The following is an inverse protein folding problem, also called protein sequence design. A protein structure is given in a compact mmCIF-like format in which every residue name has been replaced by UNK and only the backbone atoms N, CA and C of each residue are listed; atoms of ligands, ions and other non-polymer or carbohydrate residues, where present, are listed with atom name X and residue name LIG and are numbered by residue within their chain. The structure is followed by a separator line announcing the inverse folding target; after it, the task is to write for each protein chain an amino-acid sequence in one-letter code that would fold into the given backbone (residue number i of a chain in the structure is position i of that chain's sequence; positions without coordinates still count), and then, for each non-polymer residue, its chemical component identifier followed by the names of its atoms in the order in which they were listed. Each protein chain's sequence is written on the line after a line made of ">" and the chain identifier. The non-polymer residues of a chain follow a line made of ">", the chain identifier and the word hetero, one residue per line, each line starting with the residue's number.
data_IF_315644611413
#
_entry.id   IF_315644611413
#
_cell.length_a   1.000
_cell.length_b   1.000
_cell.length_c   1.000
_cell.angle_alpha   90.00
_cell.angle_beta   90.00
_cell.angle_gamma   90.00
#
_symmetry.space_group_name_H-M   'P 1'
#
loop_
_entity.id
_entity.type
_entity.pdbx_description
1 polymer ?
#
# COMPACT_ATOMS: atom_id res chain seq x y z
N UNK A 1 7.01 0.74 -11.74
CA UNK A 1 5.56 0.59 -11.63
C UNK A 1 5.79 -1.41 -11.79
N UNK A 2 5.56 -1.65 -10.54
CA UNK A 2 5.04 -2.92 -10.25
C UNK A 2 3.58 -3.44 -10.62
N UNK A 3 3.71 -3.89 -11.57
CA UNK A 3 1.79 -3.92 -11.80
C UNK A 3 1.67 -5.23 -12.44
N UNK A 4 1.03 -6.18 -11.02
CA UNK A 4 0.75 -7.65 -11.35
C UNK A 4 2.02 -9.09 -11.14
N UNK A 5 2.32 -8.87 -9.97
CA UNK A 5 3.15 -9.89 -9.94
C UNK A 5 2.08 -10.85 -8.76
N UNK A 6 2.55 -11.87 -9.26
CA UNK A 6 1.00 -13.33 -8.35
C UNK A 6 1.35 -13.09 -6.91
N UNK A 7 1.57 -12.58 -5.83
CA UNK A 7 1.28 -11.85 -4.66
C UNK A 7 -0.37 -12.27 -4.39
N UNK A 8 -1.16 -11.77 -4.94
CA UNK A 8 -2.55 -11.56 -5.09
C UNK A 8 -3.64 -13.16 -4.48
N UNK A 9 -2.79 -13.86 -4.57
CA UNK A 9 -3.85 -15.32 -4.00
C UNK A 9 -2.95 -15.81 -2.77
N UNK A 10 -1.88 -15.26 -2.02
CA UNK A 10 -1.13 -15.93 -1.13
C UNK A 10 -1.04 -15.00 -0.07
N UNK A 11 -1.93 -14.87 1.13
CA UNK A 11 -2.33 -13.96 1.96
C UNK A 11 -0.73 -14.03 2.99
N UNK A 12 0.06 -14.87 3.26
CA UNK A 12 1.04 -15.02 4.04
C UNK A 12 2.47 -14.00 2.74
N UNK A 13 2.48 -13.71 1.78
CA UNK A 13 3.00 -13.11 1.09
C UNK A 13 2.69 -11.93 0.94
N UNK A 14 1.54 -11.54 0.90
CA UNK A 14 0.72 -10.15 0.89
C UNK A 14 1.13 -9.80 2.25
N UNK A 15 0.93 -9.83 3.66
CA UNK A 15 1.63 -9.89 5.06
C UNK A 15 2.87 -9.49 5.03
N UNK A 16 3.94 -10.63 4.72
CA UNK A 16 5.30 -10.59 4.22
C UNK A 16 5.48 -9.24 3.45
N UNK A 17 4.82 -8.76 2.69
CA UNK A 17 5.07 -7.80 1.53
C UNK A 17 4.66 -6.71 2.24
N UNK A 18 3.38 -5.92 2.59
CA UNK A 18 2.94 -5.39 3.49
C UNK A 18 3.50 -4.71 4.66
N UNK A 19 3.71 -5.96 5.70
CA UNK A 19 4.03 -5.61 6.95
C UNK A 19 6.18 -5.54 7.26
N UNK A 20 6.91 -5.99 6.29
CA UNK A 20 8.16 -6.53 6.34
C UNK A 20 8.68 -5.51 4.94
N UNK A 21 8.54 -5.86 3.95
CA UNK A 21 8.76 -5.44 2.65
C UNK A 21 9.14 -3.67 2.84
N UNK A 22 7.81 -2.85 2.72
CA UNK A 22 7.38 -1.92 2.79
C UNK A 22 7.94 -0.95 3.78
N UNK A 23 7.94 -1.27 5.13
CA UNK A 23 8.58 -0.63 6.19
C UNK A 23 10.10 -0.43 6.10
N UNK A 24 10.67 -1.77 5.38
CA UNK A 24 12.19 -1.41 5.31
C UNK A 24 12.23 -0.55 4.32
N UNK A 25 11.81 -0.71 3.25
CA UNK A 25 12.38 0.79 2.40
C UNK A 25 12.03 1.85 3.01
N UNK A 26 10.83 2.05 3.60
CA UNK A 26 10.76 3.05 4.32
C UNK A 26 11.85 3.52 5.03
N UNK A 27 11.87 2.98 5.85
CA UNK A 27 13.73 2.99 6.99
C UNK A 27 15.04 3.77 6.38
N UNK A 28 14.86 3.19 4.89
CA UNK A 28 15.95 3.50 3.97
C UNK A 28 15.91 4.50 3.59
N UNK A 29 14.46 5.57 3.93
CA UNK A 29 14.41 6.97 3.40
C UNK A 29 13.78 6.93 2.22
N UNK A 30 13.23 5.85 1.21
CA UNK A 30 12.50 5.54 0.28
C UNK A 30 11.25 6.49 0.19
N UNK A 31 10.49 6.99 -0.93
CA UNK A 31 9.33 7.32 -1.03
C UNK A 31 8.75 6.21 -1.72
N UNK A 32 6.88 5.50 -0.94
CA UNK A 32 6.52 4.56 -1.44
C UNK A 32 5.07 4.98 -1.70
N UNK A 33 4.93 4.79 -3.12
CA UNK A 33 3.67 4.66 -3.41
C UNK A 33 2.93 3.27 -4.08
N UNK A 34 1.87 2.67 -2.95
CA UNK A 34 1.51 0.92 -3.43
C UNK A 34 -0.28 1.39 -3.86
N UNK A 35 -0.28 0.76 -4.57
CA UNK A 35 -1.62 0.64 -5.28
C UNK A 35 -2.23 -0.37 -5.12
N UNK A 36 -3.27 -0.41 -4.53
CA UNK A 36 -3.83 -1.93 -4.07
C UNK A 36 -5.65 -1.47 -3.88
N UNK A 37 -6.61 -1.92 -3.34
CA UNK A 37 -7.81 -2.71 -3.24
C UNK A 37 -7.93 -3.09 -1.35
N UNK A 38 -6.73 -3.33 -1.07
CA UNK A 38 -6.74 -4.05 0.25
C UNK A 38 -6.60 -3.53 0.95
N UNK A 39 -7.73 -2.82 1.98
CA UNK A 39 -8.36 -1.87 2.95
C UNK A 39 -7.64 -2.23 4.08
N UNK A 40 -7.23 -3.84 4.36
CA UNK A 40 -6.69 -4.41 5.35
C UNK A 40 -5.14 -3.50 6.02
N UNK A 41 -4.43 -3.06 5.05
CA UNK A 41 -3.39 -2.57 5.23
C UNK A 41 -3.12 -1.02 4.91
N UNK A 42 -4.51 -0.46 5.16
CA UNK A 42 -4.25 1.40 4.96
C UNK A 42 -3.38 1.80 6.69
N UNK A 43 -3.60 0.69 7.75
CA UNK A 43 -3.20 1.85 8.77
C UNK A 43 -1.79 1.82 8.46
N UNK A 44 -0.80 1.03 7.63
CA UNK A 44 0.58 1.14 7.87
C UNK A 44 1.12 2.62 7.01
N UNK A 45 0.40 2.96 6.22
CA UNK A 45 0.60 4.19 5.34
C UNK A 45 0.53 5.63 6.24
N UNK A 46 1.45 6.74 5.62
CA UNK A 46 1.87 7.69 6.46
C UNK A 46 0.12 8.33 5.99
N UNK A 47 -0.42 8.28 4.72
CA UNK A 47 -1.45 8.91 4.10
C UNK A 47 -1.96 7.82 2.78
N UNK A 48 -3.31 8.12 2.95
CA UNK A 48 -4.22 7.38 1.93
C UNK A 48 -4.90 8.35 0.98
N UNK A 49 -4.67 7.62 -0.37
CA UNK A 49 -5.75 8.31 -1.01
C UNK A 49 -6.20 7.32 -1.87
N UNK A 50 -7.86 7.58 -2.11
CA UNK A 50 -8.94 6.97 -2.01
C UNK A 50 -9.31 7.70 -3.87
N UNK A 51 -9.62 6.61 -4.40
CA UNK A 51 -10.27 6.99 -5.66
C UNK A 51 -11.57 6.14 -5.74
N UNK A 52 -12.83 7.15 -5.85
CA UNK A 52 -13.78 6.64 -6.04
C UNK A 52 -14.68 7.53 -7.61
N UNK A 53 -15.06 6.48 -8.28
CA UNK A 53 -16.01 7.11 -9.38
C UNK A 53 -15.07 8.00 -10.38
N UNK A 54 -14.02 7.78 -10.65
CA UNK A 54 -12.74 8.42 -11.34
C UNK A 54 -12.68 9.90 -10.76
N UNK A 55 -12.97 9.95 -8.86
CA UNK A 55 -12.51 11.10 -8.30
C UNK A 55 -11.80 10.68 -7.17
N UNK A 56 -10.72 11.80 -7.14
CA UNK A 56 -9.95 11.64 -5.85
C UNK A 56 -10.36 11.94 -4.65
N UNK A 57 -10.56 11.35 -3.16
CA UNK A 57 -11.29 11.60 -2.24
C UNK A 57 -10.07 11.47 -1.11
N UNK A 58 -9.42 12.83 -0.55
CA UNK A 58 -8.37 12.79 0.45
C UNK A 58 -8.83 12.39 1.28
N UNK A 59 -8.48 11.69 1.72
CA UNK A 59 -8.75 11.11 3.33
C UNK A 59 -7.30 11.58 4.15
N UNK A 60 -7.84 12.79 5.55
CA UNK A 60 -6.40 13.31 6.26
C UNK A 60 -5.43 12.35 5.86
N UNK A 61 -4.31 13.14 5.60
CA UNK A 61 -2.73 12.79 6.57
C UNK A 61 -2.64 13.28 7.57
N UNK A 62 -2.60 11.45 8.60
CA UNK A 62 -2.69 11.77 10.07
C UNK A 62 -1.58 12.55 10.77
#
# INVERSE_FOLDING_TARGET
>A
MFDKWAADQDPAFKAFFYRTILPEFKSRGKCIVVISHDEHYFDIADGTLVMHEGQLLEHGIS
#
